data_IF_111615063661
#
_entry.id   IF_111615063661
#
_cell.length_a   1.000
_cell.length_b   1.000
_cell.length_c   1.000
_cell.angle_alpha   90.00
_cell.angle_beta   90.00
_cell.angle_gamma   90.00
#
_symmetry.space_group_name_H-M   'P 1'
#
loop_
_entity.id
_entity.type
_entity.pdbx_description
1 polymer ?
#
# COMPACT_ATOMS: atom_id res chain seq x y z
N UNK A 1 -45.57 -29.64 52.78
CA UNK A 1 -45.75 -29.47 51.29
C UNK A 1 -43.98 -28.96 50.80
N UNK A 2 -43.23 -29.73 50.51
CA UNK A 2 -41.72 -29.52 49.78
C UNK A 2 -41.69 -28.39 48.71
N UNK A 3 -41.35 -27.56 48.29
CA UNK A 3 -41.43 -26.85 46.76
C UNK A 3 -39.79 -27.05 46.30
N UNK A 4 -40.04 -27.62 45.41
CA UNK A 4 -38.91 -28.01 44.14
C UNK A 4 -38.87 -26.89 43.44
N UNK A 5 -37.49 -26.53 44.00
CA UNK A 5 -36.77 -24.98 42.88
C UNK A 5 -36.23 -25.81 41.90
N UNK A 6 -36.64 -25.73 40.41
CA UNK A 6 -35.70 -26.68 39.70
C UNK A 6 -35.04 -25.10 39.21
N UNK A 7 -33.63 -25.33 39.00
CA UNK A 7 -32.84 -24.26 39.06
C UNK A 7 -32.99 -24.55 37.41
N UNK A 8 -32.97 -23.36 36.01
CA UNK A 8 -32.78 -23.68 34.60
C UNK A 8 -31.52 -23.43 34.67
N UNK A 9 -30.60 -24.28 34.55
CA UNK A 9 -29.27 -23.37 34.01
C UNK A 9 -29.38 -23.35 32.77
N UNK A 10 -29.19 -21.99 32.39
CA UNK A 10 -28.79 -21.72 31.43
C UNK A 10 -27.28 -21.52 30.65
N UNK A 11 -26.89 -22.73 29.84
CA UNK A 11 -25.93 -22.82 29.42
C UNK A 11 -25.56 -21.68 28.09
N UNK A 12 -24.84 -20.38 28.42
CA UNK A 12 -24.46 -19.53 27.57
C UNK A 12 -23.39 -20.43 26.27
N UNK A 13 -23.75 -20.69 25.04
CA UNK A 13 -22.74 -21.30 24.55
C UNK A 13 -22.41 -19.73 23.55
N UNK A 14 -21.31 -19.42 23.95
CA UNK A 14 -20.49 -18.77 23.76
C UNK A 14 -19.70 -19.12 21.78
N UNK A 15 -20.53 -18.84 21.15
CA UNK A 15 -20.40 -19.22 19.19
C UNK A 15 -19.15 -18.59 19.29
N UNK A 16 -17.88 -19.04 18.49
CA UNK A 16 -16.96 -18.51 18.22
C UNK A 16 -16.92 -17.22 17.52
N UNK A 17 -16.88 -15.62 17.88
CA UNK A 17 -16.69 -14.85 17.27
C UNK A 17 -15.69 -15.16 16.18
N UNK A 18 -15.73 -15.43 14.93
CA UNK A 18 -14.85 -15.71 13.89
C UNK A 18 -14.19 -13.98 14.17
N UNK A 19 -12.62 -13.73 13.99
CA UNK A 19 -12.59 -12.53 14.01
C UNK A 19 -12.34 -12.22 12.82
N UNK A 20 -12.80 -11.06 12.25
CA UNK A 20 -12.63 -11.26 10.56
C UNK A 20 -11.48 -10.40 10.27
N UNK A 21 -10.94 -10.96 8.97
CA UNK A 21 -9.29 -10.97 9.07
C UNK A 21 -9.31 -9.68 7.82
N UNK A 22 -10.18 -9.09 7.51
CA UNK A 22 -10.69 -7.42 7.50
C UNK A 22 -11.17 -6.81 7.94
N UNK A 23 -10.67 -5.65 8.73
CA UNK A 23 -11.80 -4.91 9.07
C UNK A 23 -11.52 -3.58 8.37
N UNK A 24 -12.74 -3.06 8.28
CA UNK A 24 -12.73 -2.02 7.36
C UNK A 24 -14.22 -0.89 7.97
N UNK A 25 -13.04 0.43 8.16
CA UNK A 25 -13.67 1.29 8.85
C UNK A 25 -13.69 3.04 8.63
N UNK A 26 -14.36 3.95 8.41
CA UNK A 26 -14.35 5.14 7.91
C UNK A 26 -14.70 6.16 8.87
N UNK A 27 -13.56 7.23 8.78
CA UNK A 27 -13.96 8.44 9.57
C UNK A 27 -13.15 9.40 8.81
N UNK A 28 -14.05 10.55 8.69
CA UNK A 28 -13.56 12.38 8.22
C UNK A 28 -12.79 12.00 6.80
N UNK A 29 -13.62 11.01 6.18
CA UNK A 29 -12.47 10.95 4.77
C UNK A 29 -11.57 10.20 4.46
N UNK A 30 -10.99 9.36 5.85
CA UNK A 30 -10.26 8.23 5.69
C UNK A 30 -10.32 7.05 5.78
N UNK A 31 -10.70 5.82 5.21
CA UNK A 31 -10.82 4.41 5.36
C UNK A 31 -9.32 3.97 6.01
N UNK A 32 -9.78 3.50 6.90
CA UNK A 32 -8.48 2.34 8.18
C UNK A 32 -9.47 0.89 7.51
N UNK A 33 -8.12 0.05 6.78
CA UNK A 33 -7.87 -1.13 6.62
C UNK A 33 -7.15 -2.00 7.93
N UNK A 34 -7.43 -2.68 8.16
CA UNK A 34 -6.47 -3.49 9.32
C UNK A 34 -7.09 -5.33 8.77
N UNK A 35 -5.63 -5.55 8.15
CA UNK A 35 -5.41 -6.94 7.54
C UNK A 35 -4.79 -7.58 8.97
N UNK A 36 -5.79 -8.71 9.48
CA UNK A 36 -5.35 -9.69 10.88
C UNK A 36 -5.12 -10.85 10.61
N UNK A 37 -4.13 -11.31 11.02
CA UNK A 37 -3.89 -13.08 11.34
C UNK A 37 -3.05 -13.35 10.19
N UNK A 38 -2.76 -14.75 10.27
CA UNK A 38 -1.25 -15.35 9.55
C UNK A 38 -1.79 -15.91 8.13
N UNK A 39 -3.60 -16.06 8.06
CA UNK A 39 -3.85 -16.44 6.72
C UNK A 39 -3.93 -15.43 5.80
N UNK A 40 -4.40 -14.17 5.86
CA UNK A 40 -4.73 -13.17 5.48
C UNK A 40 -3.40 -12.80 4.55
N UNK A 41 -1.84 -12.70 4.84
CA UNK A 41 -0.91 -12.57 4.43
C UNK A 41 -0.53 -13.51 3.25
N UNK A 42 -0.81 -14.49 3.74
CA UNK A 42 -0.53 -15.94 2.06
C UNK A 42 -1.57 -15.47 1.21
N UNK A 43 -2.52 -14.81 1.44
CA UNK A 43 -3.89 -14.42 0.05
C UNK A 43 -3.56 -12.93 -0.42
N UNK A 44 -2.67 -12.48 0.46
CA UNK A 44 -2.11 -11.21 -0.66
C UNK A 44 -1.43 -11.01 -1.89
N UNK A 45 -1.75 -10.51 -2.91
CA UNK A 45 -0.35 -10.90 -4.45
C UNK A 45 -0.62 -9.63 -4.67
N UNK A 46 0.34 -9.55 -5.15
CA UNK A 46 0.22 -7.96 -6.15
C UNK A 46 0.40 -8.38 -7.91
N UNK A 47 0.07 -7.48 -8.68
CA UNK A 47 -0.50 -7.92 -9.61
C UNK A 47 0.08 -6.95 -10.59
N UNK A 48 0.51 -7.03 -11.89
CA UNK A 48 1.08 -6.12 -12.37
C UNK A 48 -0.17 -6.40 -13.95
N UNK A 49 -0.68 -5.56 -15.05
CA UNK A 49 -1.67 -5.52 -16.03
C UNK A 49 -0.95 -4.91 -17.03
N UNK A 50 -0.97 -5.52 -18.10
CA UNK A 50 -0.20 -5.21 -19.67
C UNK A 50 -0.66 -4.49 -19.87
N UNK A 51 -1.83 -3.48 -19.97
CA UNK A 51 -2.37 -2.80 -20.28
C UNK A 51 -2.92 -1.94 -19.04
N UNK A 52 -3.05 -0.27 -19.41
CA UNK A 52 -3.52 0.50 -17.89
C UNK A 52 -5.04 0.05 -17.75
N UNK A 53 -5.37 -0.19 -16.70
CA UNK A 53 -6.80 -0.59 -16.48
C UNK A 53 -7.05 -0.18 -14.93
N UNK A 54 -8.45 0.38 -14.95
CA UNK A 54 -9.03 0.55 -13.31
C UNK A 54 -9.42 -0.66 -12.21
N UNK A 55 -8.85 0.10 -10.94
CA UNK A 55 -9.04 -1.25 -10.18
C UNK A 55 -10.15 -1.94 -9.89
N UNK A 56 -11.36 -1.51 -9.99
CA UNK A 56 -12.49 -2.01 -10.25
C UNK A 56 -12.44 -2.97 -11.27
N UNK A 57 -12.12 -2.85 -12.36
CA UNK A 57 -11.72 -3.89 -13.45
C UNK A 57 -10.78 -4.98 -13.00
N UNK A 58 -10.49 -5.18 -11.78
CA UNK A 58 -8.72 -5.71 -11.90
C UNK A 58 -9.75 -6.48 -10.45
N UNK A 59 -10.50 -5.79 -8.97
CA UNK A 59 -11.05 -6.06 -8.16
C UNK A 59 -11.96 -7.34 -9.03
N UNK A 60 -12.59 -7.05 -10.18
CA UNK A 60 -13.74 -8.13 -11.07
C UNK A 60 -13.08 -9.24 -11.66
N UNK A 61 -12.14 -8.92 -12.12
CA UNK A 61 -11.30 -9.64 -13.24
C UNK A 61 -10.33 -11.28 -11.88
N UNK A 62 -10.45 -10.73 -10.96
CA UNK A 62 -9.61 -11.07 -9.50
C UNK A 62 -10.59 -12.02 -9.12
N UNK A 63 -11.78 -11.56 -9.14
CA UNK A 63 -12.79 -11.90 -8.22
C UNK A 63 -12.22 -12.08 -6.73
N UNK A 64 -11.53 -10.80 -5.95
CA UNK A 64 -10.58 -10.50 -5.18
C UNK A 64 -11.49 -9.37 -3.86
N UNK A 65 -11.23 -9.93 -3.04
CA UNK A 65 -11.84 -9.64 -1.48
C UNK A 65 -11.70 -7.83 -0.75
N UNK A 66 -10.30 -7.35 -1.69
CA UNK A 66 -9.82 -6.05 -1.46
C UNK A 66 -8.79 -5.89 -2.93
N UNK A 67 -9.17 -4.66 -3.24
CA UNK A 67 -7.98 -4.19 -4.05
C UNK A 67 -7.87 -2.75 -4.20
N UNK A 68 -6.40 -2.76 -3.98
CA UNK A 68 -6.02 -0.94 -4.11
C UNK A 68 -5.11 -1.07 -5.04
N UNK A 69 -4.80 0.41 -5.19
CA UNK A 69 -3.61 0.71 -6.43
C UNK A 69 -1.90 0.51 -5.69
N UNK A 70 -1.01 0.52 -6.30
CA UNK A 70 0.44 0.49 -5.37
C UNK A 70 1.38 1.40 -6.14
N UNK A 71 2.12 0.71 -7.29
CA UNK A 71 2.77 1.12 -7.99
C UNK A 71 3.24 2.47 -8.54
N UNK A 72 4.05 3.25 -8.89
CA UNK A 72 4.57 4.41 -9.90
C UNK A 72 4.33 3.32 -11.86
N UNK A 73 3.86 4.00 -12.51
CA UNK A 73 3.95 4.16 -13.49
C UNK A 73 4.25 5.46 -14.59
N UNK A 74 4.44 5.14 -15.71
CA UNK A 74 5.05 6.33 -16.99
C UNK A 74 3.58 6.27 -17.71
N UNK A 75 3.15 7.84 -17.79
CA UNK A 75 1.82 7.85 -18.45
C UNK A 75 2.01 7.79 -20.01
N UNK A 76 3.95 8.29 -20.28
CA UNK A 76 3.76 8.38 -21.52
C UNK A 76 3.78 6.99 -22.65
N UNK A 77 4.48 6.35 -21.72
CA UNK A 77 5.02 4.82 -21.88
C UNK A 77 4.18 3.77 -21.71
N UNK A 78 3.41 3.57 -20.27
CA UNK A 78 2.32 2.97 -19.68
C UNK A 78 3.47 1.91 -19.01
N UNK A 79 4.78 1.90 -19.07
CA UNK A 79 5.80 0.89 -18.41
C UNK A 79 5.46 1.55 -16.66
N UNK A 80 6.09 0.29 -16.24
CA UNK A 80 6.41 0.71 -14.64
C UNK A 80 7.50 1.33 -14.39
N UNK A 81 7.36 2.17 -13.82
CA UNK A 81 8.48 2.57 -12.71
C UNK A 81 8.65 1.89 -11.21
N UNK A 82 7.78 0.85 -11.09
CA UNK A 82 8.20 0.26 -9.60
C UNK A 82 8.42 -0.92 -9.60
N UNK A 83 9.13 -1.43 -8.79
CA UNK A 83 9.56 -3.05 -9.26
C UNK A 83 8.22 -4.21 -8.06
N UNK A 84 8.06 -4.88 -9.13
CA UNK A 84 6.94 -5.75 -8.51
C UNK A 84 7.16 -7.37 -8.61
N UNK A 85 7.41 -8.08 -7.34
CA UNK A 85 7.05 -9.54 -7.10
C UNK A 85 6.37 -9.92 -6.12
N UNK A 86 5.78 -11.09 -7.05
CA UNK A 86 4.88 -12.15 -6.70
C UNK A 86 5.35 -13.61 -7.23
N UNK A 87 4.73 -14.08 -5.81
CA UNK A 87 5.23 -15.50 -5.89
C UNK A 87 7.03 -15.85 -6.32
N UNK A 88 7.33 -15.14 -5.48
CA UNK A 88 9.14 -14.90 -5.96
C UNK A 88 9.62 -14.70 -7.53
N UNK A 89 8.36 -14.26 -7.97
CA UNK A 89 9.31 -13.98 -9.01
C UNK A 89 8.85 -12.65 -9.65
N UNK A 90 10.07 -11.80 -10.23
CA UNK A 90 9.69 -10.06 -10.47
C UNK A 90 8.85 -10.25 -11.37
N UNK A 91 7.60 -9.44 -11.37
CA UNK A 91 6.67 -9.42 -12.11
C UNK A 91 6.09 -8.38 -12.89
N UNK A 92 7.34 -7.01 -12.54
CA UNK A 92 7.38 -5.78 -13.09
C UNK A 92 9.15 -5.29 -12.92
N UNK A 93 9.69 -4.65 -13.72
CA UNK A 93 10.68 -4.53 -13.82
C UNK A 93 11.21 -2.87 -13.83
N UNK A 94 11.39 -2.05 -13.87
CA UNK A 94 11.54 -0.92 -14.12
C UNK A 94 12.97 -0.05 -14.55
N UNK A 95 13.74 -1.59 -15.03
CA UNK A 95 14.98 -1.60 -15.92
C UNK A 95 14.41 -1.81 -16.86
N UNK A 96 13.47 -2.46 -17.65
CA UNK A 96 12.69 -2.61 -18.86
C UNK A 96 11.93 -1.67 -19.58
N UNK A 97 12.30 -0.56 -18.34
CA UNK A 97 11.61 0.90 -18.89
C UNK A 97 12.58 1.48 -19.90
N UNK A 98 12.40 1.67 -20.92
CA UNK A 98 14.00 2.24 -21.89
C UNK A 98 13.80 3.83 -21.50
N UNK A 99 12.78 4.50 -21.34
CA UNK A 99 12.80 5.75 -21.52
C UNK A 99 13.24 6.16 -20.29
N UNK A 100 12.98 5.67 -19.33
CA UNK A 100 13.56 5.65 -17.36
C UNK A 100 15.02 5.76 -17.97
N UNK A 101 15.43 4.85 -17.79
CA UNK A 101 16.56 4.13 -17.85
C UNK A 101 17.90 4.95 -18.99
N UNK A 102 16.82 5.94 -19.91
CA UNK A 102 17.43 6.41 -20.94
C UNK A 102 17.69 8.17 -20.48
N UNK A 103 16.70 8.40 -19.80
CA UNK A 103 16.61 9.77 -19.46
C UNK A 103 17.83 10.48 -18.94
N UNK A 104 18.60 11.11 -20.09
CA UNK A 104 20.05 11.56 -19.45
C UNK A 104 19.67 13.16 -17.90
N UNK A 105 18.55 13.43 -17.53
CA UNK A 105 17.79 14.22 -16.90
C UNK A 105 18.25 13.31 -15.24
N UNK A 106 17.47 12.21 -15.65
CA UNK A 106 17.17 10.92 -14.51
C UNK A 106 18.21 10.11 -14.08
N UNK A 107 19.46 10.22 -15.11
CA UNK A 107 20.66 9.30 -14.98
C UNK A 107 21.47 9.89 -13.49
N UNK A 108 21.61 11.02 -12.74
CA UNK A 108 22.26 11.32 -11.37
C UNK A 108 20.92 10.82 -10.37
N UNK A 109 20.22 10.42 -10.93
CA UNK A 109 19.60 9.84 -9.24
C UNK A 109 19.04 8.62 -9.71
N UNK A 110 19.22 7.54 -10.63
CA UNK A 110 18.35 6.26 -10.88
C UNK A 110 18.79 5.50 -9.87
N UNK A 111 19.50 5.63 -8.95
CA UNK A 111 19.82 4.58 -7.66
C UNK A 111 19.12 4.61 -6.89
N UNK A 112 18.84 6.22 -6.54
CA UNK A 112 17.36 6.61 -5.93
C UNK A 112 16.11 6.24 -6.08
N UNK A 113 16.43 6.47 -7.55
CA UNK A 113 14.36 6.01 -8.07
C UNK A 113 14.42 4.49 -8.09
N UNK A 114 15.59 3.52 -8.19
CA UNK A 114 15.49 1.95 -8.01
C UNK A 114 15.44 1.84 -6.69
N UNK A 115 15.70 2.27 -6.02
CA UNK A 115 16.08 2.12 -4.41
C UNK A 115 14.75 2.45 -3.54
N UNK A 116 13.78 2.87 -3.81
CA UNK A 116 12.97 3.40 -3.23
C UNK A 116 12.23 1.88 -2.31
N UNK A 117 11.28 2.93 -1.28
CA UNK A 117 10.64 1.60 -0.48
C UNK A 117 9.39 1.23 -1.24
N UNK A 118 9.59 -0.33 -0.42
CA UNK A 118 8.36 -1.15 -0.78
C UNK A 118 7.98 -1.97 0.38
N UNK A 119 7.17 -2.19 0.11
CA UNK A 119 5.72 -3.17 0.85
C UNK A 119 6.23 -4.80 0.94
N UNK A 120 6.84 -5.43 1.72
CA UNK A 120 7.36 -6.74 1.60
C UNK A 120 6.44 -7.77 2.19
N UNK A 121 5.88 -8.90 1.76
CA UNK A 121 5.91 -9.91 2.42
C UNK A 121 6.67 -10.93 2.37
N UNK A 122 7.20 -11.66 3.75
CA UNK A 122 8.26 -12.60 3.73
C UNK A 122 7.83 -13.64 4.77
N UNK A 123 8.16 -14.79 4.21
CA UNK A 123 7.83 -15.86 4.31
C UNK A 123 9.47 -16.41 5.74
N UNK A 124 9.10 -16.09 7.13
CA UNK A 124 10.27 -16.99 8.42
C UNK A 124 10.03 -17.93 8.88
N UNK A 125 10.17 -19.09 8.45
CA UNK A 125 10.22 -20.59 9.31
C UNK A 125 8.31 -20.86 8.33
N UNK A 126 7.72 -21.17 9.51
CA UNK A 126 6.43 -21.63 8.76
C UNK A 126 5.17 -20.04 8.99
N UNK A 127 6.24 -18.95 9.71
CA UNK A 127 5.23 -18.23 9.72
C UNK A 127 5.62 -16.67 9.07
N UNK A 128 4.61 -16.15 8.28
CA UNK A 128 4.23 -15.06 7.34
C UNK A 128 4.65 -13.24 8.24
N UNK A 129 5.55 -12.90 7.83
CA UNK A 129 5.27 -11.44 8.16
C UNK A 129 5.74 -9.88 7.00
N UNK A 130 5.29 -8.55 7.21
CA UNK A 130 4.90 -7.83 6.82
C UNK A 130 6.51 -7.21 7.16
N UNK A 131 7.38 -6.62 5.83
CA UNK A 131 8.40 -5.53 6.57
C UNK A 131 7.60 -4.15 5.26
N UNK A 132 8.13 -3.22 5.78
CA UNK A 132 8.50 -2.04 4.90
C UNK A 132 9.96 -1.75 4.99
N UNK A 133 10.88 -1.58 3.49
CA UNK A 133 12.17 -1.54 3.67
C UNK A 133 12.68 -0.94 1.96
N UNK A 134 13.86 -0.49 2.04
CA UNK A 134 14.34 0.26 0.74
C UNK A 134 14.55 -1.08 -0.26
N UNK A 135 14.49 -0.98 -1.58
CA UNK A 135 14.42 -2.25 -2.61
C UNK A 135 15.69 -2.77 -2.61
N UNK A 136 17.11 -2.09 -1.91
CA UNK A 136 18.06 -2.79 -1.83
C UNK A 136 18.79 -3.10 -0.51
N UNK A 137 17.87 -2.97 0.58
CA UNK A 137 17.78 -3.76 1.51
C UNK A 137 18.17 -5.21 1.93
N UNK A 138 18.73 -5.72 2.64
CA UNK A 138 18.88 -7.27 2.36
C UNK A 138 17.60 -7.62 3.03
N UNK A 139 16.66 -8.87 3.01
CA UNK A 139 16.07 -9.72 3.71
C UNK A 139 17.15 -10.60 4.35
N UNK A 140 16.51 -10.63 6.23
CA UNK A 140 16.82 -11.28 6.61
C UNK A 140 17.04 -13.04 6.32
N UNK A 141 18.27 -13.45 6.43
CA UNK A 141 18.42 -14.94 6.32
C UNK A 141 17.95 -15.62 6.93
N UNK A 142 16.83 -15.66 7.80
CA UNK A 142 16.02 -16.15 7.91
C UNK A 142 14.78 -15.99 7.55
N UNK A 143 14.55 -15.80 6.37
CA UNK A 143 13.17 -15.31 5.85
C UNK A 143 13.46 -15.30 4.44
N UNK A 144 12.20 -15.48 3.43
CA UNK A 144 12.38 -15.31 2.14
C UNK A 144 11.09 -14.13 2.11
N UNK A 145 11.53 -13.30 1.13
CA UNK A 145 10.82 -12.76 -0.06
C UNK A 145 9.70 -13.40 -0.84
N UNK A 146 8.45 -13.32 -0.59
CA UNK A 146 7.32 -14.25 -1.65
C UNK A 146 6.68 -13.15 -2.58
N UNK A 147 6.53 -11.53 -1.88
CA UNK A 147 6.04 -10.54 -2.26
C UNK A 147 6.72 -9.38 -2.08
N UNK A 148 6.61 -8.45 -3.11
CA UNK A 148 6.45 -6.90 -2.84
C UNK A 148 6.09 -6.19 -3.92
N UNK A 149 6.07 -4.94 -3.66
CA UNK A 149 5.40 -4.19 -4.43
C UNK A 149 5.98 -2.70 -3.78
N UNK A 150 7.17 -2.20 -4.78
CA UNK A 150 7.98 -1.00 -4.44
C UNK A 150 6.36 0.19 -4.85
N UNK A 151 6.96 1.33 -4.02
CA UNK A 151 6.21 2.55 -3.97
C UNK A 151 7.08 3.92 -3.60
N UNK A 152 6.98 4.18 -2.56
CA UNK A 152 7.77 5.32 -1.86
C UNK A 152 6.72 6.59 -1.76
N UNK A 153 7.28 7.68 -0.93
CA UNK A 153 8.48 7.26 -0.08
C UNK A 153 8.21 6.55 1.17
N UNK A 154 8.66 6.03 1.93
CA UNK A 154 9.11 5.64 3.15
C UNK A 154 8.40 6.61 4.30
N UNK A 155 7.43 6.57 5.58
CA UNK A 155 6.98 7.44 5.68
C UNK A 155 7.15 7.29 7.51
N UNK A 156 7.87 5.69 7.90
CA UNK A 156 8.02 5.58 9.28
C UNK A 156 9.25 4.31 8.80
N UNK A 157 10.57 4.27 9.53
CA UNK A 157 10.36 5.33 10.91
C UNK A 157 11.56 6.04 9.76
N UNK A 158 11.19 7.72 10.19
CA UNK A 158 12.02 8.72 9.83
C UNK A 158 12.20 9.52 10.65
N UNK A 159 13.95 10.03 10.56
CA UNK A 159 13.88 11.72 11.63
C UNK A 159 13.64 12.67 10.87
N UNK A 160 13.36 12.72 9.58
CA UNK A 160 13.32 14.12 9.33
C UNK A 160 12.98 13.53 7.47
N UNK A 161 11.65 13.95 7.42
CA UNK A 161 10.47 13.85 6.12
C UNK A 161 11.22 13.82 4.81
N UNK A 162 11.48 15.62 4.57
CA UNK A 162 12.34 15.94 3.71
C UNK A 162 13.42 14.92 3.59
N UNK A 163 14.28 14.41 4.21
CA UNK A 163 15.58 13.58 4.02
C UNK A 163 15.08 12.26 2.88
N UNK A 164 14.08 11.71 3.65
CA UNK A 164 13.47 10.95 2.77
C UNK A 164 12.81 11.06 1.69
N UNK A 165 12.41 12.31 1.61
CA UNK A 165 11.82 12.27 -0.18
C UNK A 165 12.94 12.75 -0.72
N UNK A 166 14.52 13.24 -0.59
CA UNK A 166 14.67 13.30 -1.33
C UNK A 166 15.90 12.10 -1.17
N UNK A 167 16.22 10.81 -0.69
CA UNK A 167 16.72 10.09 -0.56
C UNK A 167 16.03 8.87 -1.76
N UNK A 168 15.08 9.39 -1.75
CA UNK A 168 13.94 8.01 -2.51
C UNK A 168 13.77 9.00 -4.00
N UNK A 169 14.24 10.23 -4.42
CA UNK A 169 14.04 11.21 -5.26
C UNK A 169 12.65 12.12 -5.76
N UNK A 170 11.64 11.96 -4.31
CA UNK A 170 10.27 12.62 -4.59
C UNK A 170 10.44 14.54 -5.08
N UNK A 171 11.60 14.71 -3.67
CA UNK A 171 12.03 16.17 -4.04
C UNK A 171 13.26 15.96 -4.01
N UNK A 172 14.27 17.15 -4.95
CA UNK A 172 15.22 18.24 -4.89
C UNK A 172 15.68 19.38 -4.39
N UNK A 173 16.52 19.45 -3.15
CA UNK A 173 16.69 20.72 -2.40
C UNK A 173 17.82 21.29 -3.28
N UNK A 174 18.28 22.44 -3.52
CA UNK A 174 19.31 23.18 -3.35
C UNK A 174 19.57 24.74 -2.18
N UNK A 175 20.37 24.72 -1.81
CA UNK A 175 20.35 25.83 -0.61
C UNK A 175 19.37 25.47 0.28
N UNK A 176 18.42 24.69 1.14
CA UNK A 176 17.60 24.18 1.45
C UNK A 176 16.05 24.49 0.95
N UNK A 177 16.22 25.04 0.03
CA UNK A 177 14.58 25.25 -1.14
C UNK A 177 14.49 23.91 -1.70
N UNK A 178 13.44 23.54 -1.69
CA UNK A 178 13.13 22.41 -2.79
C UNK A 178 12.65 23.38 -4.16
N UNK A 179 13.94 22.74 -5.43
CA UNK A 179 13.62 23.30 -6.59
C UNK A 179 13.18 22.19 -7.98
N UNK A 180 12.43 21.30 -7.12
CA UNK A 180 12.15 19.90 -7.57
C UNK A 180 11.41 19.46 -6.85
N UNK A 181 10.00 18.87 -7.30
CA UNK A 181 8.99 17.60 -6.83
C UNK A 181 8.19 16.50 -7.68
N UNK A 182 8.18 15.11 -7.33
CA UNK A 182 7.17 14.76 -7.72
C UNK A 182 6.16 14.84 -7.92
N UNK A 183 5.44 14.85 -8.49
CA UNK A 183 3.43 14.88 -8.61
C UNK A 183 3.17 15.84 -7.07
N UNK A 184 2.40 15.41 -6.49
CA UNK A 184 2.11 16.29 -6.00
C UNK A 184 2.96 15.82 -4.11
N UNK A 185 3.70 15.18 -3.49
CA UNK A 185 4.35 14.79 -2.22
C UNK A 185 4.12 16.13 -1.63
N UNK A 186 4.15 17.38 -1.33
CA UNK A 186 4.26 18.44 -0.82
C UNK A 186 3.26 19.32 -0.80
N UNK A 187 1.98 18.93 -1.63
CA UNK A 187 0.33 19.13 -1.82
C UNK A 187 -0.17 18.38 -1.29
N UNK A 188 -1.59 18.70 -0.76
CA UNK A 188 -2.40 18.32 -0.85
C UNK A 188 -3.30 17.34 -1.65
N UNK A 189 -3.18 16.22 -1.15
CA UNK A 189 -3.78 14.67 -2.61
C UNK A 189 -4.60 13.92 -1.88
N UNK A 190 -5.30 13.37 -2.50
CA UNK A 190 -5.84 12.11 -2.03
C UNK A 190 -4.27 10.44 -2.10
N UNK A 191 -4.81 9.90 -0.59
CA UNK A 191 -3.52 9.31 -0.94
C UNK A 191 -3.69 7.76 -0.71
N UNK A 192 -2.91 6.88 -0.72
CA UNK A 192 -2.69 5.07 -0.45
C UNK A 192 -1.59 5.23 0.41
N UNK A 193 -1.66 4.90 1.43
CA UNK A 193 -0.45 4.36 2.35
C UNK A 193 -0.98 3.18 3.31
N UNK A 194 0.17 2.43 3.36
CA UNK A 194 0.41 1.32 4.08
C UNK A 194 1.37 1.41 5.83
N UNK A 195 0.59 0.96 6.37
CA UNK A 195 1.57 0.97 7.98
C UNK A 195 1.61 -0.90 8.70
N UNK A 196 2.38 -0.84 9.21
CA UNK A 196 2.60 -2.36 10.13
C UNK A 196 2.99 -1.93 11.68
N UNK A 197 2.04 -2.46 12.29
CA UNK A 197 1.51 -2.29 13.66
C UNK A 197 1.56 -3.63 14.19
N UNK A 198 2.16 -4.34 14.97
CA UNK A 198 1.48 -5.88 15.96
C UNK A 198 1.79 -6.60 14.80
N UNK A 199 2.38 -6.60 13.77
CA UNK A 199 2.36 -7.50 12.58
C UNK A 199 1.40 -7.31 11.63
N UNK A 200 0.54 -6.75 12.09
CA UNK A 200 -0.84 -6.04 11.05
C UNK A 200 -0.32 -5.49 10.14
N UNK A 201 -1.32 -5.52 8.46
CA UNK A 201 -0.62 -4.19 8.02
C UNK A 201 -2.55 -3.74 8.11
N UNK A 202 -1.60 -2.15 7.81
CA UNK A 202 -2.69 -1.49 7.99
C UNK A 202 -2.53 -0.42 6.75
N UNK A 203 -4.04 -0.33 6.22
CA UNK A 203 -3.96 0.70 4.61
C UNK A 203 -4.78 1.34 5.06
N UNK A 204 -4.08 3.03 4.85
CA UNK A 204 -5.27 3.91 4.89
C UNK A 204 -5.50 4.69 3.37
N UNK A 205 -6.55 4.88 3.15
CA UNK A 205 -6.81 5.25 1.85
C UNK A 205 -7.51 6.47 2.56
N UNK A 206 -6.63 7.93 1.93
CA UNK A 206 -7.44 9.51 2.03
C UNK A 206 -8.19 9.86 0.80
N UNK A 207 -9.04 10.11 0.53
CA UNK A 207 -10.53 10.38 -0.09
C UNK A 207 -9.71 11.99 -0.49
N UNK A 208 -10.44 12.03 -1.71
CA UNK A 208 -10.50 13.64 -1.66
C UNK A 208 -10.79 14.72 -0.83
N UNK A 209 -11.93 14.12 -0.08
CA UNK A 209 -12.35 15.04 1.31
C UNK A 209 -11.42 15.32 2.50
N UNK A 210 -10.93 14.08 2.63
CA UNK A 210 -9.00 13.90 3.01
C UNK A 210 -7.66 14.23 2.60
N UNK A 211 -7.95 15.18 1.92
CA UNK A 211 -6.01 15.84 1.56
C UNK A 211 -5.58 15.62 2.37
N UNK A 212 -4.28 15.03 1.83
CA UNK A 212 -3.05 15.42 3.08
C UNK A 212 -1.68 15.86 2.37
N UNK A 213 -0.79 16.60 2.67
CA UNK A 213 0.64 16.58 2.13
C UNK A 213 1.55 14.81 2.54
N UNK A 214 2.56 14.58 1.75
CA UNK A 214 3.32 13.40 2.78
C UNK A 214 3.70 13.31 4.09
N UNK A 215 4.48 14.79 4.54
CA UNK A 215 4.57 15.46 5.77
C UNK A 215 3.81 15.47 6.52
N UNK A 216 2.08 15.65 6.80
CA UNK A 216 0.73 15.16 7.04
C UNK A 216 0.62 13.83 7.66
N UNK A 217 0.69 12.93 6.49
CA UNK A 217 0.35 11.39 6.36
C UNK A 217 1.67 10.45 7.22
N UNK A 218 2.54 11.27 7.64
CA UNK A 218 3.61 10.61 8.06
C UNK A 218 3.68 10.84 9.90
N UNK A 219 2.74 12.24 10.06
CA UNK A 219 2.79 12.28 11.59
C UNK A 219 1.63 11.97 11.66
N UNK A 220 0.53 11.02 10.35
CA UNK A 220 -0.70 10.39 11.13
C UNK A 220 0.17 9.12 11.56
N UNK A 221 0.69 8.35 10.68
CA UNK A 221 1.07 7.29 11.20
C UNK A 221 1.93 7.20 12.15
N UNK A 222 2.53 8.02 12.79
CA UNK A 222 2.89 7.78 13.94
C UNK A 222 2.17 8.12 14.97
N UNK A 223 0.86 8.81 14.92
CA UNK A 223 0.49 9.45 15.78
C UNK A 223 -0.81 8.23 16.19
N UNK A 224 -0.69 6.75 14.84
CA UNK A 224 -1.55 5.53 15.31
C UNK A 224 -0.62 4.50 15.69
N UNK A 225 0.70 5.38 15.78
CA UNK A 225 1.51 3.90 16.12
C UNK A 225 2.14 3.06 15.42
N UNK A 226 1.96 3.37 14.04
CA UNK A 226 2.76 2.60 13.17
C UNK A 226 4.31 2.35 13.40
N UNK A 227 4.93 1.31 13.26
CA UNK A 227 5.91 0.96 13.48
C UNK A 227 7.14 1.38 12.23
N UNK A 228 6.45 0.79 10.96
CA UNK A 228 6.99 0.94 9.80
C UNK A 228 5.71 1.58 8.98
N UNK A 229 5.86 2.51 8.00
CA UNK A 229 4.74 2.93 6.85
C UNK A 229 5.65 3.52 5.60
N UNK A 230 4.79 3.74 4.72
CA UNK A 230 5.17 4.32 3.15
C UNK A 230 3.67 4.29 2.62
N UNK A 231 4.11 5.42 1.54
CA UNK A 231 2.90 5.64 0.48
C UNK A 231 2.89 4.57 -0.67
N UNK A 232 2.17 4.30 -1.32
CA UNK A 232 1.93 3.89 -2.63
C UNK A 232 1.18 5.12 -3.67
N UNK A 233 1.58 4.81 -4.58
CA UNK A 233 1.22 5.97 -5.98
C UNK A 233 -0.35 6.84 -5.26
N UNK A 234 -0.40 8.20 -5.16
CA UNK A 234 -1.16 9.21 -4.66
C UNK A 234 -2.01 9.69 -5.57
N UNK A 235 -2.54 10.86 -4.97
CA UNK A 235 -3.41 11.83 -6.03
C UNK A 235 -4.73 11.08 -6.76
N UNK A 236 -4.49 11.10 -7.91
CA UNK A 236 -5.47 10.77 -9.14
C UNK A 236 -5.70 9.05 -8.92
N UNK A 237 -4.27 8.31 -8.69
CA UNK A 237 -4.29 6.97 -8.58
C UNK A 237 -4.85 6.25 -7.40
N UNK A 238 -5.19 6.84 -6.24
CA UNK A 238 -5.90 6.61 -5.25
C UNK A 238 -7.56 5.77 -5.36
N UNK A 239 -7.04 4.85 -5.06
CA UNK A 239 -8.11 3.77 -5.22
C UNK A 239 -8.37 2.79 -4.16
N UNK A 240 -9.56 2.43 -3.87
CA UNK A 240 -9.65 1.06 -3.46
C UNK A 240 -11.55 0.38 -3.31
N UNK A 241 -11.03 -0.87 -3.82
CA UNK A 241 -12.47 -1.82 -3.80
C UNK A 241 -12.47 -2.72 -2.65
N UNK A 242 -13.90 -2.62 -2.01
CA UNK A 242 -14.12 -3.76 -0.97
C UNK A 242 -15.79 -3.95 -0.81
N UNK A 243 -16.01 -4.84 -0.96
CA UNK A 243 -17.53 -5.73 -1.42
C UNK A 243 -18.34 -4.03 -2.04
N UNK A 244 -19.31 -3.38 -1.16
CA UNK A 244 -19.79 -2.14 -2.06
C UNK A 244 -18.93 -0.97 -1.71
N UNK A 245 -17.89 -0.83 -1.28
CA UNK A 245 -16.95 0.31 -1.08
C UNK A 245 -16.15 0.65 -2.06
N UNK A 246 -16.53 1.80 -3.44
CA UNK A 246 -15.67 1.54 -4.33
C UNK A 246 -15.40 3.40 -4.26
N UNK A 247 -14.11 3.78 -4.14
CA UNK A 247 -13.16 4.62 -3.66
C UNK A 247 -12.36 5.11 -4.96
N UNK A 248 -12.59 5.92 -6.03
CA UNK A 248 -11.99 6.49 -6.88
C UNK A 248 -11.24 8.50 -6.08
N UNK A 249 -10.22 8.44 -6.61
CA UNK A 249 -9.45 9.80 -6.63
C UNK A 249 -10.02 10.89 -7.50
N UNK A 250 -10.09 10.27 -8.89
CA UNK A 250 -10.18 10.64 -9.95
C UNK A 250 -11.54 10.40 -11.34
N UNK A 251 -12.64 10.90 -11.49
CA UNK A 251 -13.13 10.85 -12.50
C UNK A 251 -13.26 10.41 -13.55
N UNK A 252 -13.31 9.99 -14.56
CA UNK A 252 -13.42 10.57 -16.17
C UNK A 252 -14.64 10.18 -17.09
N UNK A 253 -14.89 10.71 -17.92
CA UNK A 253 -16.29 10.85 -18.34
C UNK A 253 -16.53 8.76 -19.02
N UNK A 254 -17.10 8.58 -18.09
CA UNK A 254 -18.23 6.87 -18.51
C UNK A 254 -16.84 6.31 -18.19
N UNK A 255 -15.85 6.56 -17.12
CA UNK A 255 -14.86 5.35 -16.34
C UNK A 255 -15.09 5.73 -15.14
N UNK A 256 -14.87 4.18 -14.44
CA UNK A 256 -14.74 4.29 -12.79
C UNK A 256 -13.33 4.12 -11.93
N UNK A 257 -12.95 5.42 -12.04
CA UNK A 257 -11.33 5.98 -11.65
C UNK A 257 -10.45 5.95 -12.82
N UNK A 258 -9.33 6.41 -12.33
CA UNK A 258 -7.89 6.43 -12.93
C UNK A 258 -7.74 5.31 -13.56
N UNK A 259 -6.81 4.92 -14.85
CA UNK A 259 -6.49 3.70 -15.29
C UNK A 259 -5.33 3.72 -14.80
N UNK A 260 -4.39 2.22 -14.25
CA UNK A 260 -3.35 1.98 -13.45
C UNK A 260 -2.67 1.04 -13.78
N UNK A 261 -1.37 0.45 -13.45
CA UNK A 261 -0.80 -0.50 -14.06
C UNK A 261 -0.60 -1.77 -13.17
N UNK A 262 -0.40 -1.26 -11.61
CA UNK A 262 0.01 -1.79 -10.53
C UNK A 262 -1.36 -2.01 -9.19
N UNK A 263 -1.51 -3.29 -8.68
CA UNK A 263 -2.33 -3.45 -7.37
C UNK A 263 -1.79 -4.17 -6.84
N UNK A 264 -2.51 -3.79 -5.05
CA UNK A 264 -2.71 -5.59 -3.90
C UNK A 264 -4.05 -5.62 -4.50
N UNK A 265 -4.11 -6.89 -4.06
CA UNK A 265 -5.52 -7.72 -4.37
C UNK A 265 -5.40 -8.74 -3.24
N UNK A 266 -6.72 -8.91 -2.56
CA UNK A 266 -6.71 -9.94 -1.47
C UNK A 266 -7.37 -11.06 -2.21
N UNK A 267 -6.99 -12.28 -2.05
CA UNK A 267 -8.05 -13.45 -2.56
C UNK A 267 -8.88 -14.04 -1.79
N UNK A 268 -10.16 -14.55 -2.12
CA UNK A 268 -10.94 -15.65 -1.05
C UNK A 268 -10.48 -16.28 -0.73
#
# INVERSE_FOLDING_TARGET
MKKLFLILLITFVQLPVFAQDIKVSESNGIYHIILSGNKIKKKIEFVQSDKLITNQCIHQKYNSRLTINTGFFDLKNQKTISYIVNDKKIIADPTENFSLMNSKELQPYMDKILNRSELRILKCGRKYKYDIARHNDPVCNCCKLIASAQGGPQLLPVTDIYQTLEDEFFIVRKNGKVVRQSASVLFRAARTVVGIKDNNLYILIFTNNARKTIPEVAIICRNLGFEKAMAFDGGSSTSLDYKNIHIISTQYTGDTGRRLKSFMIINK
#
